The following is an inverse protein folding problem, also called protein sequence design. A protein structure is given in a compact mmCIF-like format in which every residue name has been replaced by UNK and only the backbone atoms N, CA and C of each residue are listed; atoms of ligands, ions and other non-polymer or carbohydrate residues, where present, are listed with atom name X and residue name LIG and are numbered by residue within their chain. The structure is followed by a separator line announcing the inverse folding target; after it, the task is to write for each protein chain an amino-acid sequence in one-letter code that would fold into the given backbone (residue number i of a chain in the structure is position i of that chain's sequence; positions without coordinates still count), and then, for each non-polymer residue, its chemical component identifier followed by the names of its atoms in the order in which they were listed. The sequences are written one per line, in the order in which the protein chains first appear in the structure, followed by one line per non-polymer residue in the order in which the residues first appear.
data_IF_507436607743
#
_entry.id   IF_507436607743
#
_cell.length_a   1.000
_cell.length_b   1.000
_cell.length_c   1.000
_cell.angle_alpha   90.00
_cell.angle_beta   90.00
_cell.angle_gamma   90.00
#
_symmetry.space_group_name_H-M   'P 1'
#
loop_
_entity.id
_entity.type
_entity.pdbx_description
1 polymer ?
#
# COMPACT_ATOMS: atom_id res chain seq x y z
N UNK A 1 16.74 -9.92 -3.79
CA UNK A 1 16.49 -9.13 -3.08
C UNK A 1 15.31 -8.13 -2.49
N UNK A 2 14.80 -8.62 -1.10
CA UNK A 2 13.47 -8.10 -0.50
C UNK A 2 13.98 -6.79 -0.02
N UNK A 3 12.90 -5.87 -0.45
CA UNK A 3 12.62 -4.70 0.03
C UNK A 3 12.73 -4.80 1.64
N UNK A 4 13.07 -3.94 2.22
CA UNK A 4 13.11 -3.24 3.57
C UNK A 4 12.45 -2.03 4.16
N UNK A 5 12.08 -1.55 5.22
CA UNK A 5 11.98 -0.57 5.59
C UNK A 5 10.15 0.09 4.41
N UNK A 6 9.43 -0.48 3.84
CA UNK A 6 8.61 -0.41 2.89
C UNK A 6 8.10 1.04 3.25
N UNK A 7 7.45 2.08 2.74
CA UNK A 7 6.71 3.15 3.35
C UNK A 7 5.95 3.99 2.24
N UNK A 8 4.65 4.18 2.59
CA UNK A 8 3.92 4.50 1.23
C UNK A 8 3.45 5.81 1.89
N UNK A 9 3.82 7.36 1.52
CA UNK A 9 3.34 8.50 2.45
C UNK A 9 2.42 8.98 1.11
N UNK A 10 1.32 8.94 1.43
CA UNK A 10 -0.01 9.70 0.29
C UNK A 10 0.02 11.05 1.26
N UNK A 11 -0.36 12.09 0.26
CA UNK A 11 -1.10 13.33 0.10
C UNK A 11 -2.11 13.54 -0.67
N UNK A 12 -2.76 14.36 0.19
CA UNK A 12 -4.29 14.57 -0.79
C UNK A 12 -3.60 15.61 -1.47
N UNK A 13 -3.67 15.96 -3.21
CA UNK A 13 -3.16 17.19 -3.84
C UNK A 13 -4.23 17.88 -3.67
N UNK A 14 -5.44 17.76 -4.39
CA UNK A 14 -6.72 18.48 -4.42
C UNK A 14 -8.36 17.72 -3.80
N UNK A 15 -9.36 17.98 -4.50
CA UNK A 15 -10.64 17.19 -3.44
C UNK A 15 -10.81 15.52 -3.95
N UNK A 16 -10.38 15.24 -5.33
CA UNK A 16 -10.30 13.88 -6.02
C UNK A 16 -8.88 13.77 -6.03
N UNK A 17 -7.75 14.49 -6.00
CA UNK A 17 -6.27 14.02 -6.28
C UNK A 17 -5.18 13.68 -4.94
N UNK A 18 -4.39 13.02 -5.42
CA UNK A 18 -3.34 12.68 -4.65
C UNK A 18 -2.16 12.33 -5.56
N UNK A 19 -1.38 12.88 -4.09
CA UNK A 19 0.28 12.18 -4.73
C UNK A 19 0.41 10.91 -4.00
N UNK A 20 1.74 9.75 -4.10
CA UNK A 20 2.25 9.16 -3.05
C UNK A 20 3.97 9.07 -3.18
N UNK A 21 4.49 8.64 -2.09
CA UNK A 21 6.00 8.50 -2.20
C UNK A 21 6.10 6.94 -1.33
N UNK A 22 6.20 5.93 -2.78
CA UNK A 22 6.73 4.90 -2.10
C UNK A 22 8.30 4.59 -1.94
N UNK A 23 8.91 4.39 -0.87
CA UNK A 23 9.87 4.23 -0.34
C UNK A 23 10.35 2.98 0.23
N UNK A 24 11.48 2.48 -0.26
CA UNK A 24 12.14 1.16 0.09
C UNK A 24 13.73 1.42 0.23
N UNK A 25 13.77 0.31 1.46
CA UNK A 25 15.79 -0.09 1.42
C UNK A 25 16.03 -1.20 0.80
N UNK A 26 16.60 -1.47 -0.24
CA UNK A 26 17.18 -3.00 -0.65
C UNK A 26 17.84 -3.39 -0.11
N UNK A 27 17.72 -4.89 0.35
CA UNK A 27 18.77 -6.16 0.84
C UNK A 27 19.00 -5.60 2.60
N UNK A 28 18.51 -4.19 3.31
CA UNK A 28 18.85 -3.78 4.40
C UNK A 28 18.05 -2.86 5.14
N UNK A 29 17.89 -2.50 6.16
CA UNK A 29 17.25 -1.45 7.16
C UNK A 29 18.22 -0.22 6.73
N UNK A 30 19.51 -0.39 6.29
CA UNK A 30 20.49 0.41 6.60
C UNK A 30 21.14 1.18 5.25
N UNK A 31 20.48 0.40 3.91
CA UNK A 31 20.51 0.59 2.66
C UNK A 31 20.10 2.03 2.05
N UNK A 32 20.52 2.93 0.95
CA UNK A 32 20.52 3.78 0.81
C UNK A 32 18.34 3.79 0.27
N UNK A 33 17.46 4.50 0.63
CA UNK A 33 16.65 4.33 0.39
C UNK A 33 15.92 4.99 -1.67
N UNK A 34 15.37 3.79 -1.97
CA UNK A 34 14.98 3.95 -3.31
C UNK A 34 13.60 4.39 -2.81
N UNK A 35 13.08 5.81 -4.26
CA UNK A 35 12.09 5.88 -3.75
C UNK A 35 11.13 6.07 -5.28
N UNK A 36 10.03 5.87 -5.11
CA UNK A 36 9.14 5.89 -6.41
C UNK A 36 8.23 7.25 -6.01
N UNK A 37 7.99 7.96 -7.34
CA UNK A 37 6.73 9.09 -6.65
C UNK A 37 5.52 8.76 -7.79
N UNK A 38 4.56 8.26 -7.48
CA UNK A 38 3.26 8.45 -7.71
C UNK A 38 2.45 9.80 -7.54
N UNK A 39 1.61 9.82 -8.82
CA UNK A 39 -0.04 10.29 -8.70
C UNK A 39 -0.74 9.66 -9.06
N UNK A 40 -2.01 10.12 -8.63
CA UNK A 40 -3.40 9.62 -8.68
C UNK A 40 -4.76 10.01 -8.40
N UNK A 41 -6.06 9.84 -8.88
CA UNK A 41 -7.12 10.13 -8.49
C UNK A 41 -7.93 9.31 -8.56
N UNK A 42 -9.47 9.70 -7.79
CA UNK A 42 -10.45 8.86 -7.22
C UNK A 42 -11.90 9.34 -7.26
N UNK A 43 -12.75 8.70 -7.35
CA UNK A 43 -14.10 9.48 -7.67
C UNK A 43 -14.71 9.92 -6.62
N UNK A 44 -15.06 10.91 -5.69
CA UNK A 44 -15.47 11.24 -4.93
C UNK A 44 -16.68 10.58 -3.93
N UNK A 45 -17.56 9.74 -4.95
CA UNK A 45 -18.79 8.73 -4.40
C UNK A 45 -18.06 7.57 -3.74
N UNK A 46 -16.77 7.23 -4.37
CA UNK A 46 -15.95 6.02 -4.27
C UNK A 46 -14.09 6.61 -3.40
N UNK A 47 -14.08 6.78 -2.74
CA UNK A 47 -12.98 7.42 -2.80
C UNK A 47 -11.72 6.08 -2.50
N UNK A 48 -12.03 4.91 -2.30
CA UNK A 48 -11.68 3.85 -2.27
C UNK A 48 -11.42 3.50 -3.57
N UNK A 49 -11.69 3.60 -4.29
CA UNK A 49 -11.26 3.21 -6.02
C UNK A 49 -10.66 3.81 -6.38
N UNK A 50 -9.23 4.29 -5.90
CA UNK A 50 -8.46 4.93 -6.55
C UNK A 50 -7.74 4.56 -7.92
N UNK A 51 -7.23 5.54 -8.78
CA UNK A 51 -5.78 5.29 -10.00
C UNK A 51 -4.46 5.70 -9.90
N UNK A 52 -4.08 4.79 -9.87
CA UNK A 52 -2.39 5.53 -10.02
C UNK A 52 -2.20 5.57 -11.42
N UNK A 53 -1.52 6.45 -11.49
CA UNK A 53 -0.65 6.95 -12.68
C UNK A 53 0.36 6.82 -13.21
N UNK A 54 0.95 5.84 -13.62
CA UNK A 54 2.09 5.07 -13.95
C UNK A 54 2.57 5.19 -15.36
N UNK A 55 2.33 6.46 -15.82
CA UNK A 55 2.88 7.30 -17.32
C UNK A 55 1.58 6.51 -18.20
N UNK A 56 1.82 5.65 -19.28
CA UNK A 56 0.44 5.26 -20.09
C UNK A 56 -0.76 4.39 -19.56
N UNK A 57 -0.75 3.86 -18.33
CA UNK A 57 -1.33 3.10 -17.58
C UNK A 57 -1.68 3.87 -16.35
N UNK A 58 -2.96 3.43 -16.32
CA UNK A 58 -3.92 3.24 -15.00
C UNK A 58 -4.69 2.66 -14.27
N UNK A 59 -3.58 2.05 -13.62
CA UNK A 59 -3.91 0.79 -12.49
C UNK A 59 -4.76 0.69 -11.52
N UNK A 60 -5.98 0.11 -11.59
CA UNK A 60 -6.88 0.50 -10.08
C UNK A 60 -5.25 0.46 -9.02
N UNK A 61 -5.79 1.04 -7.65
CA UNK A 61 -5.64 0.75 -6.57
C UNK A 61 -6.71 1.28 -5.54
N UNK A 62 -6.93 -0.61 -4.68
CA UNK A 62 -8.42 0.30 -4.28
C UNK A 62 -8.49 -0.41 -2.94
N UNK A 63 -8.61 0.78 -1.78
CA UNK A 63 -8.99 0.20 -0.74
C UNK A 63 -10.14 -0.69 -0.37
N UNK A 64 -9.85 -2.41 -0.12
CA UNK A 64 -10.92 -3.05 -0.01
C UNK A 64 -11.17 -3.16 1.11
N UNK A 65 -10.55 -2.44 2.30
CA UNK A 65 -10.97 -2.41 3.97
C UNK A 65 -10.13 -1.88 4.92
N UNK A 66 -10.78 -0.76 6.09
CA UNK A 66 -10.12 -0.39 6.73
C UNK A 66 -10.55 -0.83 8.31
N UNK A 67 -9.17 -1.12 9.32
CA UNK A 67 -9.35 -1.42 10.55
C UNK A 67 -9.04 -0.33 11.43
N UNK A 68 -9.14 -0.23 12.64
CA UNK A 68 -9.17 1.01 13.78
C UNK A 68 -10.73 1.70 14.52
N UNK A 69 -10.12 2.51 14.77
CA UNK A 69 -11.46 3.34 15.77
C UNK A 69 -12.02 4.15 14.76
N UNK A 70 -13.43 4.30 15.04
CA UNK A 70 -14.08 5.41 14.00
C UNK A 70 -13.36 7.11 14.43
N UNK A 71 -13.49 6.84 12.96
CA UNK A 71 -12.34 8.33 12.21
C UNK A 71 -10.90 8.54 12.02
N UNK A 72 -10.53 7.09 12.49
CA UNK A 72 -9.19 6.56 12.39
C UNK A 72 -8.68 5.48 11.79
N UNK A 73 -7.63 5.22 10.81
CA UNK A 73 -7.40 4.29 10.59
C UNK A 73 -6.10 3.52 11.25
N UNK A 74 -5.52 2.86 11.50
CA UNK A 74 -4.84 1.95 12.32
C UNK A 74 -4.00 1.07 10.85
N UNK A 75 -4.63 0.49 10.08
CA UNK A 75 -4.66 -0.75 9.22
C UNK A 75 -5.24 -0.30 8.06
N UNK A 76 -4.89 -0.69 6.50
CA UNK A 76 -6.02 -0.94 5.52
C UNK A 76 -5.20 -1.97 4.73
N UNK A 77 -6.24 -2.51 4.09
CA UNK A 77 -5.87 -4.12 2.94
C UNK A 77 -6.77 -2.88 1.42
N UNK A 78 -5.15 -2.91 0.64
CA UNK A 78 -5.11 -2.25 -0.74
C UNK A 78 -5.09 -3.58 -1.43
N UNK A 79 -5.20 -3.83 -2.90
CA UNK A 79 -5.66 -4.52 -4.06
C UNK A 79 -5.44 -3.79 -4.97
N UNK A 80 -4.06 -3.86 -5.80
CA UNK A 80 -3.79 -3.38 -6.75
C UNK A 80 -3.95 -4.00 -8.45
N UNK A 81 -4.09 -3.98 -9.53
CA UNK A 81 -3.98 -4.67 -11.00
C UNK A 81 -3.36 -4.33 -11.83
N UNK A 82 -2.06 -4.82 -12.34
CA UNK A 82 -1.37 -4.13 -13.47
C UNK A 82 -1.64 -4.45 -14.36
N UNK A 83 -2.24 -3.87 -15.30
CA UNK A 83 -2.62 -4.84 -16.18
C UNK A 83 -1.78 -4.19 -17.95
N UNK A 84 -0.64 -5.38 -18.50
CA UNK A 84 -0.13 -4.78 -20.06
C UNK A 84 -0.44 -5.52 -21.07
N UNK A 85 -0.02 -5.17 -22.12
CA UNK A 85 -0.41 -6.56 -23.44
C UNK A 85 -0.86 -7.70 -23.18
N UNK A 86 -2.48 -7.88 -22.20
CA UNK A 86 -2.70 -9.24 -21.90
C UNK A 86 -1.72 -9.37 -20.90
N UNK A 87 -1.36 -9.27 -20.36
CA UNK A 87 -0.57 -10.52 -18.87
C UNK A 87 -1.30 -9.11 -17.98
N UNK A 88 -1.09 -9.58 -16.42
CA UNK A 88 -2.21 -9.41 -15.49
C UNK A 88 -1.47 -9.30 -14.16
N UNK A 89 -0.64 -8.03 -13.83
CA UNK A 89 -0.23 -8.37 -12.57
C UNK A 89 -1.14 -8.05 -11.08
N UNK A 90 -1.43 -8.66 -10.30
CA UNK A 90 -2.00 -8.35 -8.92
C UNK A 90 -0.85 -8.06 -7.80
N UNK A 91 -1.19 -7.43 -7.13
CA UNK A 91 -0.40 -6.51 -5.69
C UNK A 91 -1.46 -6.42 -4.72
N UNK A 92 -1.06 -6.93 -3.68
CA UNK A 92 -1.72 -6.78 -2.03
C UNK A 92 -1.35 -6.02 -1.20
N UNK A 93 -1.59 -5.28 -0.86
CA UNK A 93 -0.64 -4.70 0.20
C UNK A 93 -1.23 -4.97 1.64
N UNK A 94 -1.00 -4.75 2.97
CA UNK A 94 -1.62 -4.83 4.33
C UNK A 94 -1.01 -4.10 5.00
N UNK A 95 -1.11 -2.57 5.43
CA UNK A 95 -1.01 -1.79 5.73
C UNK A 95 -0.82 -1.48 7.31
N UNK A 96 0.26 -0.79 7.64
CA UNK A 96 0.05 0.04 9.09
C UNK A 96 -0.19 1.22 9.08
N UNK A 97 -0.25 2.16 10.17
CA UNK A 97 0.07 2.59 10.78
C UNK A 97 1.24 2.93 11.26
N UNK A 98 1.76 1.78 11.92
CA UNK A 98 2.72 1.50 13.11
C UNK A 98 4.15 0.67 12.55
N UNK A 99 5.11 0.19 12.49
CA UNK A 99 5.92 -0.67 12.14
C UNK A 99 5.39 -2.33 12.35
N UNK A 100 4.04 -2.55 12.52
CA UNK A 100 4.05 -3.87 12.75
C UNK A 100 2.09 -3.92 12.75
N UNK A 101 1.84 -5.15 12.23
CA UNK A 101 0.36 -5.64 12.25
C UNK A 101 0.35 -6.49 13.32
N UNK A 102 -0.87 -6.10 14.45
CA UNK A 102 -1.31 -7.21 15.16
C UNK A 102 -1.60 -8.40 14.59
N UNK A 103 -1.29 -9.82 15.21
CA UNK A 103 -2.00 -10.92 14.13
C UNK A 103 -3.18 -11.30 13.74
N UNK A 104 -4.34 -10.96 15.18
CA UNK A 104 -5.84 -11.02 15.19
C UNK A 104 -6.36 -10.11 13.71
N UNK A 105 -5.65 -8.41 13.89
CA UNK A 105 -6.00 -7.72 12.39
C UNK A 105 -5.45 -8.37 10.90
N UNK A 106 -4.32 -9.08 11.15
CA UNK A 106 -3.87 -9.95 9.68
C UNK A 106 -4.15 -10.67 9.62
N UNK A 107 -4.72 -11.60 10.25
CA UNK A 107 -5.62 -12.93 10.09
C UNK A 107 -7.00 -12.51 9.46
N UNK A 108 -7.70 -11.56 10.30
CA UNK A 108 -9.08 -10.46 9.65
C UNK A 108 -8.68 -10.67 7.95
N UNK A 109 -7.38 -9.93 7.75
CA UNK A 109 -7.08 -9.55 6.54
C UNK A 109 -7.14 -10.88 5.35
N UNK A 110 -6.61 -11.44 6.11
CA UNK A 110 -5.99 -12.53 5.04
C UNK A 110 -7.82 -13.58 4.72
N UNK A 111 -8.53 -13.40 6.02
CA UNK A 111 -9.80 -13.89 5.73
C UNK A 111 -10.50 -13.13 4.84
N UNK A 112 -10.49 -11.97 4.75
CA UNK A 112 -11.13 -11.35 3.86
C UNK A 112 -11.00 -11.13 2.50
N UNK A 113 -9.86 -11.42 1.95
CA UNK A 113 -9.27 -11.99 0.44
C UNK A 113 -9.38 -13.29 0.36
N UNK A 114 -9.08 -14.34 1.31
CA UNK A 114 -10.18 -15.46 0.99
C UNK A 114 -11.47 -15.81 0.39
N UNK A 115 -12.30 -14.77 1.26
CA UNK A 115 -13.86 -14.81 1.01
C UNK A 115 -14.11 -14.22 -0.24
N UNK A 116 -13.24 -13.30 -0.91
CA UNK A 116 -13.26 -13.28 -2.29
C UNK A 116 -12.47 -13.38 -2.84
N UNK A 117 -11.94 -14.30 -2.88
CA UNK A 117 -11.45 -15.43 -3.79
C UNK A 117 -10.18 -15.37 -4.28
N UNK A 118 -9.12 -14.06 -3.51
CA UNK A 118 -8.29 -13.45 -3.96
C UNK A 118 -6.84 -13.97 -3.20
N UNK A 119 -6.12 -14.69 -3.99
CA UNK A 119 -4.85 -15.35 -3.27
C UNK A 119 -3.87 -14.30 -2.84
N UNK A 120 -3.40 -14.62 -0.96
CA UNK A 120 -2.06 -14.16 -0.74
C UNK A 120 -0.97 -14.78 -0.73
N UNK A 121 -0.64 -15.69 -1.34
CA UNK A 121 -0.21 -16.62 -0.82
C UNK A 121 1.26 -16.25 -1.42
N UNK A 122 1.63 -15.74 -2.05
CA UNK A 122 2.55 -14.88 -2.53
C UNK A 122 2.98 -13.22 -1.54
N UNK A 123 2.31 -12.72 -0.92
CA UNK A 123 2.37 -11.72 -0.20
C UNK A 123 3.18 -11.87 1.09
N UNK A 124 4.11 -11.18 1.41
CA UNK A 124 5.49 -11.08 2.27
C UNK A 124 5.56 -9.99 2.97
N UNK A 125 6.14 -10.74 4.42
CA UNK A 125 6.36 -9.48 5.36
C UNK A 125 7.47 -8.75 4.76
N UNK A 126 7.32 -7.31 5.31
CA UNK A 126 8.01 -6.39 4.91
C UNK A 126 8.91 -6.36 6.11
N UNK A 127 10.46 -6.50 6.25
CA UNK A 127 11.25 -6.26 7.74
C UNK A 127 11.05 -4.94 7.65
N UNK A 128 10.67 -5.14 9.33
CA UNK A 128 11.20 -3.01 9.72
C UNK A 128 12.04 -2.80 10.61
N UNK A 129 12.42 -4.05 11.35
CA UNK A 129 13.60 -4.08 12.09
C UNK A 129 15.06 -3.52 11.86
N UNK A 130 15.27 -2.53 12.73
CA UNK A 130 16.25 -1.59 12.03
C UNK A 130 15.94 -0.13 11.25
N UNK A 131 14.81 -0.16 11.08
CA UNK A 131 14.31 1.08 10.15
C UNK A 131 13.99 2.32 11.08
N UNK A 132 14.83 3.37 10.28
CA UNK A 132 15.43 4.69 11.22
C UNK A 132 14.37 5.70 10.23
N UNK A 133 13.27 6.35 10.49
CA UNK A 133 12.53 7.36 10.22
C UNK A 133 13.00 9.11 10.93
N UNK A 134 13.41 9.84 9.60
CA UNK A 134 13.30 11.51 9.62
C UNK A 134 12.18 11.36 10.37
N UNK A 135 11.26 12.29 11.04
CA UNK A 135 10.27 12.56 11.47
C UNK A 135 10.22 14.01 10.79
N UNK A 136 10.76 14.80 10.56
CA UNK A 136 10.88 15.92 9.69
C UNK A 136 11.00 15.82 8.38
N UNK A 137 10.30 14.64 7.65
CA UNK A 137 9.70 14.43 6.19
C UNK A 137 7.99 13.99 6.46
N UNK A 138 7.44 14.28 7.26
CA UNK A 138 6.19 13.95 7.82
C UNK A 138 5.33 15.55 7.38
#
# INVERSE_FOLDING_TARGET
DSCHCTRYNFTLTGSTSFSDVFTCNKGSPSAKPFAIHNVGSFEADTPGKMVESLGPVSPPYWVLRLWGSAGKYDYSLVYACVGLLGLKAEYIYMFSRTPTIEHSVLAEMKAHLSNHSISYDSVKNVPMDGCTWNASKL
#
